data_IF_865240629862
#
_entry.id   IF_865240629862
#
_cell.length_a   1.000
_cell.length_b   1.000
_cell.length_c   1.000
_cell.angle_alpha   90.00
_cell.angle_beta   90.00
_cell.angle_gamma   90.00
#
_symmetry.space_group_name_H-M   'P 1'
#
loop_
_entity.id
_entity.type
_entity.pdbx_description
1 polymer ?
#
# COMPACT_ATOMS: atom_id res chain seq x y z
N UNK A 1 -21.58 -4.24 6.32
CA UNK A 1 -20.65 -4.61 7.10
C UNK A 1 -21.40 -5.37 8.34
N UNK A 2 -21.95 -4.75 8.98
CA UNK A 2 -23.26 -5.49 9.94
C UNK A 2 -23.74 -6.80 9.59
N UNK A 3 -24.88 -6.00 8.59
CA UNK A 3 -25.31 -7.80 7.91
C UNK A 3 -24.05 -8.29 7.52
N UNK A 4 -23.02 -8.44 7.17
CA UNK A 4 -22.09 -9.68 6.88
C UNK A 4 -21.97 -10.19 7.85
N UNK A 5 -21.66 -9.27 9.08
CA UNK A 5 -21.12 -9.71 10.74
C UNK A 5 -21.79 -11.06 10.88
N UNK A 6 -23.38 -10.57 10.90
CA UNK A 6 -24.63 -11.08 11.11
C UNK A 6 -24.83 -12.59 10.58
N UNK A 7 -24.98 -12.15 9.14
CA UNK A 7 -24.80 -13.05 8.65
C UNK A 7 -23.46 -14.65 7.85
N UNK A 8 -22.67 -14.00 8.47
CA UNK A 8 -20.95 -15.17 8.37
C UNK A 8 -20.64 -15.25 9.59
N UNK A 9 -22.26 -15.21 10.58
CA UNK A 9 -21.21 -15.50 12.38
C UNK A 9 -20.79 -16.21 12.57
N UNK A 10 -21.23 -17.35 11.79
CA UNK A 10 -20.58 -19.17 12.30
C UNK A 10 -19.13 -18.85 11.53
N UNK A 11 -19.16 -18.60 10.67
CA UNK A 11 -17.72 -18.86 9.72
C UNK A 11 -16.46 -17.74 10.76
N UNK A 12 -17.21 -16.46 11.47
CA UNK A 12 -16.55 -15.56 12.16
C UNK A 12 -16.38 -16.16 13.89
N UNK A 13 -17.33 -17.03 14.03
CA UNK A 13 -17.25 -17.73 15.21
C UNK A 13 -15.46 -18.88 15.56
N UNK A 14 -15.91 -20.03 13.93
CA UNK A 14 -14.84 -20.49 13.99
C UNK A 14 -13.65 -20.08 13.84
N UNK A 15 -13.52 -18.85 13.51
CA UNK A 15 -12.34 -18.09 13.34
C UNK A 15 -11.46 -18.60 11.65
N UNK A 16 -12.54 -18.71 10.73
CA UNK A 16 -12.35 -18.90 9.70
C UNK A 16 -12.04 -17.71 8.92
N UNK A 17 -12.44 -16.50 8.96
CA UNK A 17 -12.05 -15.13 8.61
C UNK A 17 -11.17 -14.84 9.21
N UNK A 18 -10.28 -14.35 8.58
CA UNK A 18 -8.98 -14.07 9.60
C UNK A 18 -8.90 -12.17 9.48
N UNK A 19 -9.08 -11.52 8.47
CA UNK A 19 -9.04 -10.41 8.20
C UNK A 19 -10.59 -9.84 8.08
N UNK A 20 -10.98 -8.37 8.23
CA UNK A 20 -11.99 -7.79 7.48
C UNK A 20 -11.01 -6.77 6.13
N UNK A 21 -10.73 -6.92 5.26
CA UNK A 21 -10.54 -5.68 4.43
C UNK A 21 -11.37 -4.53 3.81
N UNK A 22 -11.14 -3.66 4.62
CA UNK A 22 -12.25 -2.40 4.12
C UNK A 22 -12.53 -2.13 2.74
N UNK A 23 -12.85 -2.09 1.76
CA UNK A 23 -12.66 -1.24 0.82
C UNK A 23 -12.82 0.25 0.92
N UNK A 24 -11.78 1.44 0.17
CA UNK A 24 -12.32 2.67 0.39
C UNK A 24 -11.81 3.54 -0.39
N UNK A 25 -11.95 2.88 -1.88
CA UNK A 25 -12.21 3.23 -3.04
C UNK A 25 -12.03 2.61 -4.28
N UNK A 26 -11.52 3.23 -5.11
CA UNK A 26 -11.11 2.47 -6.57
C UNK A 26 -10.21 1.26 -6.71
N UNK A 27 -10.85 -0.35 -7.04
CA UNK A 27 -10.32 -1.58 -6.57
C UNK A 27 -10.11 -1.99 -4.86
N UNK A 28 -10.89 -1.30 -4.27
CA UNK A 28 -10.65 -1.36 -2.78
C UNK A 28 -9.94 -0.51 -1.99
N UNK A 29 -9.18 0.40 -2.91
CA UNK A 29 -8.15 0.96 -1.98
C UNK A 29 -8.05 2.65 -1.70
N UNK A 30 -7.76 2.72 -0.80
CA UNK A 30 -7.56 4.07 -0.23
C UNK A 30 -6.55 5.05 -1.07
N UNK A 31 -7.45 5.92 -2.13
CA UNK A 31 -7.21 6.55 -3.49
C UNK A 31 -8.56 7.52 -3.88
N UNK A 32 -8.17 8.30 -4.71
CA UNK A 32 -8.94 8.86 -5.88
C UNK A 32 -8.46 7.63 -6.90
N UNK A 33 -9.43 7.74 -7.88
CA UNK A 33 -9.26 7.53 -9.49
C UNK A 33 -9.01 7.61 -10.12
N UNK A 34 -7.31 8.66 -10.18
CA UNK A 34 -6.60 9.56 -11.15
C UNK A 34 -6.42 8.43 -11.90
N UNK A 35 -5.82 7.58 -12.06
CA UNK A 35 -5.11 6.49 -13.75
C UNK A 35 -6.44 6.20 -14.17
N UNK A 36 -7.75 6.41 -14.90
CA UNK A 36 -8.72 5.56 -14.99
C UNK A 36 -8.00 4.74 -16.23
N UNK A 37 -8.13 3.38 -16.74
CA UNK A 37 -7.78 3.42 -18.18
C UNK A 37 -9.04 3.07 -19.20
N UNK A 38 -10.14 3.46 -18.69
CA UNK A 38 -11.45 3.56 -19.15
C UNK A 38 -11.41 4.69 -20.17
N UNK A 39 -10.70 6.29 -19.22
CA UNK A 39 -10.60 7.30 -19.58
C UNK A 39 -9.32 7.57 -20.88
N UNK A 40 -8.57 6.88 -20.83
CA UNK A 40 -7.76 6.54 -21.81
C UNK A 40 -6.49 6.98 -21.16
N UNK A 41 -6.09 7.03 -19.60
CA UNK A 41 -5.19 6.74 -19.11
C UNK A 41 -4.33 5.63 -19.66
N UNK A 42 -3.17 6.02 -19.77
CA UNK A 42 -1.66 5.16 -19.94
C UNK A 42 -0.43 4.70 -19.55
N UNK A 43 -0.05 4.14 -18.82
CA UNK A 43 1.47 4.20 -17.88
C UNK A 43 2.19 4.86 -18.79
N UNK A 44 2.99 5.96 -17.94
CA UNK A 44 3.30 6.01 -16.50
C UNK A 44 2.89 7.64 -16.91
N UNK A 45 1.24 8.01 -17.54
CA UNK A 45 0.73 8.84 -17.10
C UNK A 45 1.09 10.14 -15.77
N UNK A 46 0.72 10.97 -15.51
CA UNK A 46 0.99 11.57 -13.90
C UNK A 46 -0.83 11.24 -13.45
N UNK A 47 -1.79 10.84 -14.13
CA UNK A 47 -3.15 10.94 -13.83
C UNK A 47 -3.56 12.28 -13.68
N UNK A 48 -5.14 12.73 -13.00
CA UNK A 48 -5.83 13.85 -13.17
C UNK A 48 -6.47 13.83 -11.60
N UNK A 49 -6.07 15.17 -10.90
CA UNK A 49 -7.24 15.69 -9.85
C UNK A 49 -8.45 14.94 -10.00
N UNK A 50 -9.35 14.14 -8.73
CA UNK A 50 -10.40 13.69 -8.85
C UNK A 50 -11.57 14.44 -7.85
N UNK A 51 -11.21 15.56 -7.99
CA UNK A 51 -12.42 16.65 -6.84
C UNK A 51 -12.97 17.44 -7.50
N UNK A 52 -13.33 17.71 -8.26
CA UNK A 52 -14.24 18.46 -9.07
C UNK A 52 -16.12 18.22 -9.23
N UNK A 53 -16.17 17.27 -8.49
CA UNK A 53 -17.62 16.82 -8.30
C UNK A 53 -18.25 17.76 -7.45
N UNK A 54 -19.69 18.35 -7.85
CA UNK A 54 -19.60 19.84 -6.78
C UNK A 54 -19.66 19.62 -5.09
N UNK A 55 -19.56 18.67 -4.52
CA UNK A 55 -19.59 18.55 -3.01
C UNK A 55 -18.26 18.94 -2.82
N UNK A 56 -17.24 18.50 -3.17
CA UNK A 56 -15.67 18.22 -2.63
C UNK A 56 -15.49 19.72 -3.52
N UNK A 57 -16.07 20.35 -4.56
CA UNK A 57 -15.64 21.71 -5.41
C UNK A 57 -15.75 22.79 -4.24
N UNK A 58 -17.52 22.50 -3.52
CA UNK A 58 -17.73 23.55 -2.61
C UNK A 58 -17.33 23.81 -1.08
N UNK A 59 -16.80 21.96 -0.83
CA UNK A 59 -15.88 22.06 0.30
C UNK A 59 -14.72 22.97 0.23
N UNK A 60 -13.90 22.66 -0.88
CA UNK A 60 -12.65 23.37 -1.21
C UNK A 60 -13.05 25.10 -0.85
N UNK A 61 -14.13 25.28 -2.16
CA UNK A 61 -14.32 26.75 -1.95
C UNK A 61 -14.90 27.61 -0.62
N UNK A 62 -15.10 26.60 0.57
CA UNK A 62 -16.02 26.84 1.50
C UNK A 62 -14.19 27.11 2.63
N UNK A 63 -13.41 26.00 2.75
CA UNK A 63 -12.46 26.13 3.17
C UNK A 63 -11.19 27.25 2.87
N UNK A 64 -11.00 27.50 1.64
CA UNK A 64 -9.97 28.57 1.12
C UNK A 64 -10.96 29.75 1.50
N UNK A 65 -11.73 29.68 1.66
CA UNK A 65 -12.62 31.34 1.98
C UNK A 65 -12.05 31.50 3.37
N UNK A 66 -12.71 30.53 4.23
CA UNK A 66 -12.18 30.51 5.84
C UNK A 66 -10.87 30.74 5.82
N UNK A 67 -9.92 30.57 5.57
CA UNK A 67 -8.46 30.31 5.72
C UNK A 67 -8.19 32.01 4.67
N UNK A 68 -9.13 32.95 4.20
CA UNK A 68 -8.81 34.49 4.05
C UNK A 68 -8.59 33.96 2.35
N UNK A 69 -8.41 33.26 1.61
CA UNK A 69 -8.04 32.98 0.10
C UNK A 69 -9.60 32.66 -0.78
N UNK A 70 -10.72 33.68 -0.20
CA UNK A 70 -11.96 33.44 -1.35
C UNK A 70 -11.39 33.20 -2.89
N UNK A 71 -10.53 33.76 -3.40
CA UNK A 71 -10.00 33.69 -4.54
C UNK A 71 -9.27 32.08 -5.02
N UNK A 72 -8.89 31.13 -4.61
CA UNK A 72 -8.39 30.17 -4.63
C UNK A 72 -9.64 29.09 -5.16
N UNK A 73 -9.32 28.72 -6.31
CA UNK A 73 -10.46 27.88 -7.08
C UNK A 73 -9.43 26.31 -7.31
N UNK A 74 -9.97 25.32 -7.61
CA UNK A 74 -9.41 23.59 -7.64
C UNK A 74 -8.25 24.16 -8.65
N UNK A 75 -6.86 23.31 -9.48
CA UNK A 75 -6.29 23.09 -10.21
C UNK A 75 -6.74 23.24 -11.18
N UNK A 76 -6.37 24.20 -12.16
CA UNK A 76 -7.10 24.38 -13.56
C UNK A 76 -5.73 24.14 -14.70
N UNK A 77 -4.50 23.53 -14.20
CA UNK A 77 -3.14 23.74 -14.43
C UNK A 77 -2.48 22.91 -14.09
N UNK A 78 -2.78 21.37 -14.21
CA UNK A 78 -2.04 20.28 -13.75
C UNK A 78 -2.01 19.51 -14.96
N UNK A 79 -2.57 19.17 -16.12
CA UNK A 79 -2.66 19.10 -17.51
C UNK A 79 -3.78 17.86 -17.05
N UNK A 80 -3.16 16.39 -18.24
CA UNK A 80 -4.08 15.65 -18.50
C UNK A 80 -3.84 14.45 -18.03
N UNK A 81 -4.25 13.04 -18.13
CA UNK A 81 -3.95 11.52 -17.67
C UNK A 81 -2.35 11.54 -18.46
N UNK A 82 -2.51 11.90 -19.07
CA UNK A 82 -0.84 10.90 -20.17
C UNK A 82 0.42 12.08 -19.97
N UNK A 83 -0.22 13.64 -19.39
CA UNK A 83 1.01 13.97 -19.95
C UNK A 83 2.44 14.16 -18.72
N UNK A 84 3.54 14.06 -18.81
CA UNK A 84 4.36 14.06 -17.87
C UNK A 84 4.51 15.62 -17.43
N UNK A 85 5.33 15.40 -16.14
CA UNK A 85 5.06 16.26 -14.86
C UNK A 85 5.61 17.82 -15.74
N UNK A 86 6.64 17.88 -16.29
CA UNK A 86 7.32 18.68 -16.84
C UNK A 86 6.37 19.22 -18.24
N UNK A 87 5.32 18.64 -18.36
CA UNK A 87 4.55 19.74 -19.21
C UNK A 87 3.26 20.45 -18.65
N UNK A 88 3.59 20.03 -17.34
CA UNK A 88 2.29 20.61 -16.92
C UNK A 88 2.95 21.98 -16.03
N UNK A 89 2.02 23.25 -16.16
CA UNK A 89 2.50 24.23 -15.34
C UNK A 89 2.29 24.19 -13.48
N UNK A 90 1.54 23.70 -13.02
CA UNK A 90 1.21 22.69 -11.83
C UNK A 90 2.48 21.50 -10.86
N UNK A 91 2.97 20.27 -12.08
CA UNK A 91 4.55 19.69 -11.64
C UNK A 91 5.12 19.85 -12.05
N UNK A 92 5.54 21.00 -13.07
CA UNK A 92 6.86 21.60 -13.39
C UNK A 92 7.64 22.24 -12.71
N UNK A 93 9.20 22.30 -13.11
CA UNK A 93 9.83 22.78 -12.05
C UNK A 93 9.41 24.52 -11.77
N UNK A 94 9.50 24.65 -10.29
CA UNK A 94 9.43 25.99 -9.66
C UNK A 94 7.53 25.91 -9.61
N UNK A 95 6.60 24.74 -10.03
CA UNK A 95 5.33 25.10 -10.81
C UNK A 95 4.41 25.10 -9.55
N UNK A 96 3.21 25.12 -9.75
CA UNK A 96 2.32 25.57 -8.87
C UNK A 96 2.14 24.45 -7.43
N UNK A 97 2.62 23.62 -7.57
CA UNK A 97 2.44 22.20 -6.13
C UNK A 97 3.17 22.95 -5.30
N UNK A 98 4.88 23.99 -5.32
CA UNK A 98 5.81 24.49 -4.47
C UNK A 98 5.17 25.74 -4.04
N UNK A 99 3.55 26.26 -4.03
CA UNK A 99 2.88 27.31 -4.03
C UNK A 99 2.54 27.47 -2.31
N UNK A 100 2.18 28.60 -2.33
CA UNK A 100 0.83 28.06 -0.90
C UNK A 100 -0.22 27.50 -1.29
N UNK A 101 -0.74 28.04 -2.58
CA UNK A 101 -2.18 27.72 -3.15
C UNK A 101 -2.12 26.23 -3.33
N UNK A 102 -0.79 25.74 -3.48
CA UNK A 102 -1.04 24.36 -4.36
C UNK A 102 -0.63 23.48 -3.05
N UNK A 103 0.62 23.86 -1.88
CA UNK A 103 0.44 22.91 -1.18
C UNK A 103 -0.81 23.26 0.08
N UNK A 104 -2.02 24.38 0.19
CA UNK A 104 -2.79 23.85 0.62
C UNK A 104 -3.60 23.04 0.22
N UNK A 105 -3.81 23.33 -1.51
CA UNK A 105 -4.82 21.91 -1.94
C UNK A 105 -4.56 21.26 -1.94
N UNK A 106 -3.27 20.47 -1.90
CA UNK A 106 -2.41 18.91 -1.52
C UNK A 106 -2.50 18.54 -0.34
N UNK A 107 -2.61 19.51 0.72
CA UNK A 107 -2.92 18.99 1.93
C UNK A 107 -4.70 18.68 2.37
N UNK A 108 -5.30 19.78 1.53
CA UNK A 108 -6.73 19.42 1.59
C UNK A 108 -7.57 18.09 0.77
N UNK A 109 -6.98 18.12 0.20
CA UNK A 109 -7.58 16.84 -1.07
C UNK A 109 -6.62 15.63 -0.47
N UNK A 110 -5.73 15.60 0.12
CA UNK A 110 -5.10 14.26 0.81
C UNK A 110 -5.56 14.03 2.06
N UNK A 111 -5.86 15.11 2.77
CA UNK A 111 -6.89 15.07 4.22
C UNK A 111 -8.46 14.45 4.18
N UNK A 112 -8.50 14.79 2.89
CA UNK A 112 -10.17 14.07 2.43
C UNK A 112 -10.24 12.68 2.53
N UNK A 113 -8.99 11.82 1.68
CA UNK A 113 -8.63 10.23 2.30
C UNK A 113 -8.31 9.74 3.46
N UNK A 114 -7.66 10.79 4.51
CA UNK A 114 -7.23 10.28 6.12
C UNK A 114 -8.84 10.53 6.71
N UNK A 115 -9.27 11.50 6.60
CA UNK A 115 -10.83 11.43 6.89
C UNK A 115 -11.92 10.52 6.61
N UNK A 116 -12.18 10.32 5.39
CA UNK A 116 -12.53 8.77 4.70
C UNK A 116 -11.97 7.65 5.29
N UNK A 117 -10.94 7.34 5.60
CA UNK A 117 -10.17 6.18 5.84
C UNK A 117 -10.75 5.76 7.68
N UNK A 118 -10.82 7.03 8.17
CA UNK A 118 -10.76 7.08 9.77
C UNK A 118 -12.07 6.70 9.35
N UNK A 119 -13.10 7.77 9.34
CA UNK A 119 -14.89 7.09 9.56
C UNK A 119 -15.54 5.69 9.07
N UNK A 120 -14.60 5.74 8.13
CA UNK A 120 -15.12 4.30 7.63
C UNK A 120 -15.03 3.08 8.51
N UNK A 121 -13.51 3.28 8.68
CA UNK A 121 -13.04 2.35 9.43
C UNK A 121 -13.48 2.24 11.43
N UNK A 122 -13.71 3.54 11.78
CA UNK A 122 -14.81 3.51 12.73
C UNK A 122 -16.07 3.02 13.01
N UNK A 123 -16.64 2.90 12.08
CA UNK A 123 -17.96 2.22 11.44
C UNK A 123 -17.68 0.30 10.93
N UNK A 124 -16.40 0.61 10.26
CA UNK A 124 -16.38 -0.82 10.00
C UNK A 124 -15.68 -1.92 11.74
N UNK A 125 -15.12 -1.07 12.62
CA UNK A 125 -14.59 -1.49 13.62
C UNK A 125 -15.82 -1.16 14.88
N UNK A 126 -17.28 -1.09 14.53
CA UNK A 126 -18.33 -0.88 15.27
C UNK A 126 -18.99 -2.28 14.54
N UNK A 127 -19.32 -2.35 13.55
CA UNK A 127 -19.64 -3.35 13.04
C UNK A 127 -19.09 -4.98 13.17
N UNK A 128 -17.48 -5.01 13.45
CA UNK A 128 -16.26 -6.69 13.68
C UNK A 128 -16.26 -5.97 15.42
N UNK A 129 -16.60 -5.08 15.84
CA UNK A 129 -16.19 -5.39 17.68
C UNK A 129 -16.81 -6.55 18.03
N UNK A 130 -15.67 -7.18 19.23
CA UNK A 130 -15.51 -8.32 19.71
C UNK A 130 -15.68 -9.93 19.02
N UNK A 131 -15.41 -9.56 17.59
CA UNK A 131 -14.80 -10.55 16.37
C UNK A 131 -13.70 -10.91 16.76
N UNK A 132 -13.53 -12.11 16.44
CA UNK A 132 -12.14 -12.79 16.11
C UNK A 132 -11.37 -12.36 14.79
N UNK A 133 -10.98 -10.87 14.45
CA UNK A 133 -10.56 -10.44 13.12
C UNK A 133 -9.60 -8.89 12.95
N UNK A 134 -8.99 -9.16 12.29
CA UNK A 134 -8.49 -8.08 12.15
C UNK A 134 -8.95 -7.36 11.20
N UNK A 135 -9.04 -5.73 11.53
CA UNK A 135 -9.02 -4.85 10.37
C UNK A 135 -7.99 -4.82 8.99
N UNK A 136 -8.37 -4.44 7.63
CA UNK A 136 -7.33 -3.96 6.91
C UNK A 136 -8.16 -2.78 6.17
N UNK A 137 -6.43 -1.89 5.69
CA UNK A 137 -7.17 -0.98 4.30
C UNK A 137 -5.84 -1.22 3.73
N UNK A 138 -6.42 -0.82 2.23
CA UNK A 138 -5.33 -1.19 0.98
C UNK A 138 -5.02 0.12 0.63
N UNK A 139 -3.25 0.66 0.13
CA UNK A 139 -2.92 1.47 0.14
C UNK A 139 -2.01 1.06 -1.43
N UNK A 140 -2.32 1.73 -2.38
CA UNK A 140 -1.90 1.83 -3.66
C UNK A 140 -0.28 2.06 -3.99
N UNK A 141 0.14 0.97 -4.16
CA UNK A 141 1.74 1.42 -4.99
C UNK A 141 2.28 2.16 -5.80
N UNK A 142 1.53 3.56 -6.26
CA UNK A 142 2.12 4.46 -6.87
C UNK A 142 3.59 4.62 -7.38
N UNK A 143 3.72 4.05 -8.22
CA UNK A 143 5.71 3.74 -8.01
C UNK A 143 6.24 4.61 -9.27
N UNK A 144 5.37 5.67 -10.59
CA UNK A 144 6.07 5.71 -11.04
C UNK A 144 5.89 7.53 -10.68
N UNK A 145 6.78 8.09 -11.13
CA UNK A 145 6.98 9.48 -11.10
C UNK A 145 7.67 9.58 -9.37
N UNK A 146 7.88 7.99 -8.77
CA UNK A 146 8.85 8.36 -7.38
C UNK A 146 9.65 9.04 -7.30
N UNK A 147 11.01 8.73 -8.72
CA UNK A 147 11.93 9.21 -8.05
C UNK A 147 12.22 10.97 -8.82
N UNK A 148 11.23 11.33 -9.18
CA UNK A 148 10.71 12.92 -9.43
C UNK A 148 10.32 13.42 -8.44
N UNK A 149 11.54 14.57 -8.45
CA UNK A 149 10.62 15.70 -7.14
C UNK A 149 9.26 15.98 -6.88
N UNK A 150 8.38 16.20 -7.97
CA UNK A 150 7.25 16.61 -7.51
C UNK A 150 6.31 15.46 -7.23
N UNK A 151 6.46 13.99 -7.79
CA UNK A 151 5.54 12.81 -7.27
C UNK A 151 4.38 12.85 -7.61
N UNK A 152 4.47 13.10 -9.09
CA UNK A 152 2.71 14.08 -9.86
C UNK A 152 1.93 13.15 -9.65
N UNK A 153 2.31 11.57 -9.54
CA UNK A 153 0.95 10.41 -9.99
C UNK A 153 1.07 10.31 -8.49
N UNK A 154 1.64 10.24 -7.10
CA UNK A 154 1.22 10.04 -6.09
C UNK A 154 0.24 11.53 -5.12
N UNK A 155 0.32 12.63 -5.73
CA UNK A 155 -0.20 13.73 -5.70
C UNK A 155 -1.64 13.06 -6.42
N UNK A 156 -1.77 13.28 -7.73
CA UNK A 156 -3.13 13.00 -8.13
C UNK A 156 -3.99 11.97 -7.65
N UNK A 157 -3.24 10.72 -6.75
CA UNK A 157 -4.19 9.68 -6.15
C UNK A 157 -4.71 9.98 -5.21
N UNK A 158 -4.11 11.19 -4.57
CA UNK A 158 -4.31 11.81 -2.92
C UNK A 158 -3.00 11.64 -2.10
N UNK A 159 -2.21 10.84 -2.48
CA UNK A 159 -0.83 10.70 -1.80
C UNK A 159 0.23 12.04 -1.40
N UNK A 160 -0.17 12.97 -1.13
CA UNK A 160 0.91 13.91 -0.89
C UNK A 160 2.53 13.23 -0.05
N UNK A 161 3.37 12.99 -0.95
CA UNK A 161 4.65 12.57 -0.51
C UNK A 161 5.28 12.99 -1.56
N UNK A 162 6.48 13.68 -0.57
CA UNK A 162 7.90 14.18 -1.22
C UNK A 162 8.87 13.54 -0.18
N UNK A 163 10.14 14.06 -0.77
CA UNK A 163 11.08 13.99 -0.33
C UNK A 163 11.53 14.69 1.33
N UNK A 164 10.83 15.81 1.52
CA UNK A 164 10.54 16.27 2.22
C UNK A 164 9.52 16.46 3.45
N UNK A 165 8.09 15.28 2.85
CA UNK A 165 7.03 14.81 3.58
C UNK A 165 6.93 13.58 3.41
N UNK A 166 6.59 12.95 4.18
CA UNK A 166 5.67 11.51 3.79
C UNK A 166 4.39 11.67 4.05
N UNK A 167 3.77 10.87 3.23
CA UNK A 167 2.82 10.87 2.50
C UNK A 167 1.76 10.06 3.11
N UNK A 168 2.63 9.15 3.48
CA UNK A 168 1.95 7.72 4.09
C UNK A 168 2.12 7.19 5.71
N UNK A 169 3.04 7.85 6.42
CA UNK A 169 2.92 7.49 7.65
C UNK A 169 1.88 8.13 8.36
N UNK A 170 1.12 9.16 7.59
CA UNK A 170 0.11 9.54 8.86
C UNK A 170 -0.90 8.92 8.18
N UNK A 171 -1.46 7.96 7.26
CA UNK A 171 -2.12 6.97 6.80
C UNK A 171 -1.95 6.07 7.62
N UNK A 172 -0.69 5.26 8.20
CA UNK A 172 -0.37 4.56 9.18
C UNK A 172 -0.39 4.94 10.42
N UNK A 173 -0.45 6.19 10.90
CA UNK A 173 -0.99 6.66 11.71
C UNK A 173 -2.46 6.55 12.21
N UNK A 174 -3.12 7.02 11.26
CA UNK A 174 -4.74 6.88 11.17
C UNK A 174 -4.78 5.57 11.61
N UNK A 175 -4.63 4.59 10.91
CA UNK A 175 -4.94 3.20 11.03
C UNK A 175 -4.30 2.41 12.56
N UNK A 176 -3.32 3.00 13.07
CA UNK A 176 -3.08 2.73 14.65
C UNK A 176 -4.20 3.05 15.43
N UNK A 177 -5.58 3.66 15.36
CA UNK A 177 -6.44 3.82 16.39
C UNK A 177 -7.29 2.70 16.42
N UNK A 178 -7.27 2.42 15.11
CA UNK A 178 -8.40 0.96 14.60
C UNK A 178 -7.63 -0.19 14.95
N UNK A 179 -6.77 -0.55 14.93
CA UNK A 179 -5.68 -1.65 14.71
C UNK A 179 -5.93 -2.59 13.44
N UNK A 180 -5.86 -1.37 13.00
CA UNK A 180 -5.69 -1.57 11.16
C UNK A 180 -4.18 -2.55 10.69
N UNK A 181 -4.21 -3.59 9.95
CA UNK A 181 -3.46 -3.42 9.22
C UNK A 181 -3.33 -2.46 7.82
N UNK A 182 -2.14 -2.14 7.83
CA UNK A 182 -2.10 -1.36 6.14
C UNK A 182 -1.42 -2.58 5.03
N UNK A 183 -2.14 -2.89 4.09
CA UNK A 183 -2.11 -3.80 3.27
C UNK A 183 -1.22 -2.89 2.29
N UNK A 184 -0.45 -3.20 1.88
CA UNK A 184 0.66 -2.22 0.40
C UNK A 184 1.06 -3.28 -0.77
N UNK A 185 0.36 -2.16 -1.94
CA UNK A 185 1.03 -3.81 -3.39
C UNK A 185 2.34 -3.82 -3.75
N UNK A 186 2.20 -3.69 -4.68
CA UNK A 186 4.02 -3.68 -5.24
C UNK A 186 5.26 -3.99 -5.09
N UNK A 187 4.77 -5.43 -3.58
CA UNK A 187 6.22 -6.17 -3.13
C UNK A 187 7.16 -6.72 -4.07
N UNK A 188 6.47 -6.97 -5.66
CA UNK A 188 7.04 -7.97 -6.49
C UNK A 188 8.16 -7.20 -7.20
N UNK A 189 8.15 -5.80 -7.38
CA UNK A 189 8.51 -5.02 -8.44
C UNK A 189 10.02 -4.62 -8.01
N UNK A 190 10.83 -4.44 -9.31
CA UNK A 190 12.17 -3.90 -8.82
C UNK A 190 12.11 -2.87 -9.96
N UNK A 191 13.23 -1.61 -9.30
CA UNK A 191 13.18 -0.37 -10.62
C UNK A 191 14.29 -1.11 -11.84
N UNK A 192 15.01 -1.92 -11.97
CA UNK A 192 15.75 -2.46 -13.04
C UNK A 192 14.40 -2.36 -13.78
N UNK A 193 13.53 -3.13 -13.85
CA UNK A 193 12.45 -3.83 -14.61
C UNK A 193 11.79 -2.78 -15.16
N UNK A 194 11.67 -1.22 -14.87
CA UNK A 194 11.06 -0.47 -14.87
C UNK A 194 11.42 0.60 -16.51
N UNK A 195 10.69 0.79 -16.81
CA UNK A 195 11.64 2.70 -18.19
C UNK A 195 12.01 3.35 -17.45
N UNK A 196 13.40 4.13 -17.66
CA UNK A 196 13.84 4.84 -17.42
C UNK A 196 12.97 6.56 -17.18
N UNK A 197 12.65 6.63 -18.19
CA UNK A 197 11.62 7.55 -18.57
C UNK A 197 9.80 7.93 -17.26
N UNK A 198 9.86 6.47 -17.13
CA UNK A 198 8.71 6.26 -16.23
C UNK A 198 8.89 6.98 -14.34
N UNK A 199 10.62 7.19 -14.45
CA UNK A 199 10.68 8.21 -13.01
C UNK A 199 10.52 6.71 -12.05
N UNK A 200 10.57 5.59 -12.11
CA UNK A 200 9.85 4.56 -11.51
C UNK A 200 10.63 4.51 -9.59
N UNK A 201 10.23 4.41 -8.69
CA UNK A 201 10.79 3.79 -7.86
C UNK A 201 10.28 2.56 -6.63
N UNK A 202 9.81 1.43 -7.53
CA UNK A 202 9.07 0.81 -6.24
C UNK A 202 9.72 0.23 -5.22
N UNK A 203 10.92 -0.37 -5.35
CA UNK A 203 11.62 -0.80 -4.07
C UNK A 203 11.84 0.61 -3.19
N UNK A 204 12.18 1.86 -3.21
CA UNK A 204 12.15 3.02 -2.54
C UNK A 204 11.09 3.32 -1.89
N UNK A 205 9.59 3.21 -2.84
CA UNK A 205 8.22 3.36 -2.37
C UNK A 205 8.26 2.14 -0.70
N UNK A 206 8.01 1.29 -1.69
CA UNK A 206 7.95 0.07 -0.71
C UNK A 206 8.66 -0.08 0.64
N UNK A 207 9.88 0.34 0.52
CA UNK A 207 10.93 0.51 1.78
C UNK A 207 10.14 1.48 2.44
N UNK A 208 9.84 2.59 2.09
CA UNK A 208 9.28 4.24 2.92
C UNK A 208 8.20 3.55 3.28
N UNK A 209 6.68 3.01 2.31
CA UNK A 209 5.42 2.48 3.40
C UNK A 209 5.58 1.29 4.28
N UNK A 210 6.26 0.33 4.31
CA UNK A 210 6.61 -1.09 5.59
C UNK A 210 7.34 -0.22 6.20
N UNK A 211 8.39 0.83 6.59
CA UNK A 211 8.90 1.49 7.25
C UNK A 211 8.00 2.36 7.99
N UNK A 212 7.11 3.25 7.35
CA UNK A 212 6.06 4.29 7.98
C UNK A 212 5.22 3.27 9.08
N UNK A 213 4.63 2.45 8.01
CA UNK A 213 3.72 0.86 9.25
C UNK A 213 4.46 0.80 10.50
N UNK A 214 5.67 0.19 10.58
CA UNK A 214 6.40 -0.38 11.79
C UNK A 214 6.84 0.77 12.79
N UNK A 215 7.36 2.09 12.10
CA UNK A 215 7.18 2.88 12.89
C UNK A 215 6.04 3.44 13.91
N UNK A 216 5.06 3.51 13.33
CA UNK A 216 3.85 4.02 13.73
C UNK A 216 2.96 2.48 14.61
N UNK A 217 3.95 1.22 14.84
CA UNK A 217 3.63 0.81 15.37
C UNK A 217 2.41 -0.28 15.20
N UNK A 218 2.04 -0.56 13.59
CA UNK A 218 1.23 -0.90 13.47
C UNK A 218 1.46 -2.03 12.54
N UNK A 219 0.74 -3.59 12.25
CA UNK A 219 0.79 -4.47 11.24
C UNK A 219 0.97 -3.86 9.86
N UNK A 220 1.45 -4.73 8.96
CA UNK A 220 1.88 -4.15 7.30
C UNK A 220 1.68 -5.32 6.78
N UNK A 221 1.06 -5.78 5.75
CA UNK A 221 0.97 -6.40 4.79
C UNK A 221 0.83 -6.00 3.67
N UNK A 222 1.18 -6.84 2.38
CA UNK A 222 1.24 -6.72 1.26
C UNK A 222 0.85 -7.43 -0.39
N UNK A 223 0.54 -7.05 -1.34
CA UNK A 223 0.13 -8.03 -2.57
C UNK A 223 1.23 -7.75 -3.69
N UNK A 224 1.33 -8.59 -4.58
CA UNK A 224 1.97 -8.67 -5.92
C UNK A 224 0.58 -7.56 -6.63
N UNK A 225 1.33 -6.64 -7.39
CA UNK A 225 0.56 -5.67 -8.41
C UNK A 225 0.62 -6.37 -9.59
N UNK A 226 1.16 -6.89 -10.50
CA UNK A 226 1.35 -7.63 -11.19
C UNK A 226 1.12 -9.58 -10.98
N UNK A 227 0.61 -9.96 -12.18
CA UNK A 227 0.50 -11.61 -12.57
C UNK A 227 1.90 -11.69 -12.08
N UNK A 228 3.21 -12.34 -11.49
CA UNK A 228 4.21 -12.76 -11.46
C UNK A 228 4.79 -14.50 -11.15
N UNK A 229 5.61 -15.33 -12.14
CA UNK A 229 5.45 -16.39 -12.05
C UNK A 229 7.08 -17.07 -12.05
N UNK A 230 7.91 -16.22 -11.77
CA UNK A 230 9.57 -15.87 -11.94
C UNK A 230 10.08 -16.00 -10.44
N UNK A 231 10.98 -16.27 -10.44
CA UNK A 231 11.91 -16.56 -9.30
C UNK A 231 12.16 -14.91 -8.94
N UNK A 232 12.48 -14.03 -9.74
CA UNK A 232 12.85 -12.85 -9.17
C UNK A 232 11.89 -12.33 -8.39
N UNK A 233 10.79 -11.89 -9.16
CA UNK A 233 9.05 -11.84 -8.08
C UNK A 233 9.21 -12.14 -7.01
N UNK A 234 9.30 -13.54 -6.84
CA UNK A 234 8.93 -14.46 -5.59
C UNK A 234 10.54 -13.79 -4.41
N UNK A 235 11.67 -13.84 -5.09
CA UNK A 235 12.24 -13.41 -4.57
C UNK A 235 12.76 -11.91 -3.94
N UNK A 236 11.58 -10.65 -4.61
CA UNK A 236 11.29 -9.45 -4.30
C UNK A 236 10.47 -9.48 -3.08
N UNK A 237 9.15 -10.43 -3.54
CA UNK A 237 8.54 -10.58 -1.97
C UNK A 237 8.71 -10.77 -0.94
N UNK A 238 9.85 -12.27 -1.15
CA UNK A 238 10.55 -12.65 0.54
C UNK A 238 11.51 -11.58 0.88
N UNK A 239 12.35 -10.52 0.30
CA UNK A 239 12.80 -9.78 0.76
C UNK A 239 12.27 -8.41 1.36
N UNK A 240 11.05 -8.19 0.57
CA UNK A 240 9.88 -7.34 1.60
C UNK A 240 9.29 -8.31 2.43
N UNK A 241 8.88 -9.17 2.56
CA UNK A 241 8.57 -9.80 3.75
C UNK A 241 9.26 -9.92 4.64
N UNK A 242 10.75 -9.71 4.94
CA UNK A 242 11.53 -10.34 6.09
C UNK A 242 13.02 -9.28 5.70
N UNK A 243 12.91 -7.67 5.68
CA UNK A 243 13.67 -7.02 5.16
C UNK A 243 15.42 -7.30 5.73
N UNK A 244 15.41 -7.92 6.80
CA UNK A 244 16.59 -8.20 7.54
C UNK A 244 16.30 -9.42 7.86
N UNK A 245 16.19 -10.58 6.49
CA UNK A 245 16.56 -11.67 6.48
C UNK A 245 15.57 -12.67 8.03
N UNK A 246 16.08 -14.12 8.61
CA UNK A 246 15.75 -15.18 8.82
C UNK A 246 16.13 -14.78 10.55
N UNK A 247 15.66 -14.24 11.80
CA UNK A 247 16.36 -14.40 13.28
C UNK A 247 16.34 -16.06 13.93
N UNK A 248 17.71 -16.74 14.01
CA UNK A 248 17.94 -17.74 14.31
C UNK A 248 17.35 -18.01 15.85
N UNK A 249 17.63 -17.07 16.63
CA UNK A 249 17.31 -16.59 17.59
C UNK A 249 15.83 -16.01 18.25
N UNK A 250 14.84 -15.94 17.59
CA UNK A 250 13.87 -15.73 17.62
C UNK A 250 13.17 -14.96 16.50
N UNK A 251 12.16 -14.16 17.21
CA UNK A 251 11.49 -13.49 15.51
C UNK A 251 12.57 -11.87 15.13
N UNK A 252 12.66 -12.25 13.99
CA UNK A 252 12.89 -11.12 13.33
C UNK A 252 12.14 -9.92 13.79
N UNK A 253 13.71 -8.59 13.69
CA UNK A 253 12.69 -7.37 14.14
C UNK A 253 11.57 -6.97 13.48
N UNK A 254 11.71 -6.85 12.07
CA UNK A 254 11.25 -6.33 11.25
C UNK A 254 10.39 -7.85 10.00
N UNK A 255 9.09 -7.78 10.40
CA UNK A 255 8.32 -8.84 9.32
C UNK A 255 6.94 -8.31 8.92
N UNK A 256 6.59 -8.15 7.44
CA UNK A 256 5.60 -8.05 7.10
C UNK A 256 4.08 -9.01 7.81
N UNK A 257 3.40 -8.85 8.11
CA UNK A 257 2.02 -9.75 8.93
C UNK A 257 1.58 -11.06 7.87
N UNK A 258 1.36 -10.60 6.98
CA UNK A 258 0.86 -11.43 6.28
C UNK A 258 1.18 -10.76 3.86
N UNK A 259 1.27 -11.74 3.03
CA UNK A 259 1.77 -11.07 2.01
C UNK A 259 -0.03 -12.23 1.08
N UNK A 260 -0.88 -11.79 0.06
CA UNK A 260 -1.60 -11.96 -0.32
C UNK A 260 -1.19 -12.41 -1.86
N UNK A 261 -1.13 -13.31 -2.57
CA UNK A 261 -0.56 -13.00 -4.09
C UNK A 261 -1.56 -13.52 -5.02
N UNK A 262 -1.39 -12.38 -6.15
CA UNK A 262 -2.19 -11.85 -7.22
C UNK A 262 -1.77 -12.82 -8.74
N UNK A 263 -2.45 -14.12 -8.84
CA UNK A 263 -3.58 -14.28 -8.33
C UNK A 263 -3.99 -15.94 -8.77
N UNK A 264 -4.89 -16.72 -8.19
CA UNK A 264 -4.96 -18.20 -8.58
C UNK A 264 -5.06 -18.67 -10.11
N UNK A 265 -4.77 -18.86 -10.61
CA UNK A 265 -5.43 -18.71 -12.48
C UNK A 265 -4.78 -19.99 -12.92
N UNK A 266 -5.07 -20.74 -14.05
CA UNK A 266 -4.75 -21.89 -14.88
C UNK A 266 -2.84 -21.81 -15.10
N UNK A 267 -2.34 -20.83 -15.02
CA UNK A 267 -1.34 -20.13 -15.37
C UNK A 267 -0.35 -20.57 -14.28
N UNK A 268 -0.97 -19.96 -13.10
CA UNK A 268 -0.32 -20.61 -11.83
C UNK A 268 -0.17 -21.67 -11.73
N UNK A 269 -1.12 -22.88 -12.06
CA UNK A 269 -1.37 -24.10 -11.72
C UNK A 269 -0.71 -24.99 -12.68
N UNK A 270 0.07 -24.00 -13.55
CA UNK A 270 1.07 -25.31 -15.05
C UNK A 270 2.07 -25.26 -13.96
N UNK A 271 2.21 -27.13 -13.93
CA UNK A 271 3.03 -27.69 -13.28
C UNK A 271 4.98 -27.03 -13.18
N UNK A 272 5.29 -25.87 -14.28
CA UNK A 272 6.17 -25.13 -13.74
C UNK A 272 6.07 -24.34 -12.94
N UNK A 273 5.06 -23.34 -12.83
CA UNK A 273 5.09 -22.08 -12.12
C UNK A 273 4.56 -22.99 -10.71
N UNK A 274 3.65 -23.57 -10.75
CA UNK A 274 2.98 -24.37 -9.33
C UNK A 274 4.43 -24.73 -8.61
N UNK A 275 5.47 -25.40 -9.02
CA UNK A 275 6.77 -25.81 -8.71
C UNK A 275 7.03 -24.59 -7.79
N UNK A 276 7.31 -23.33 -8.86
CA UNK A 276 8.06 -22.27 -7.82
C UNK A 276 7.40 -21.73 -6.72
N UNK A 277 5.97 -21.75 -6.89
CA UNK A 277 5.07 -20.89 -5.90
C UNK A 277 5.31 -21.84 -4.99
N UNK A 278 5.25 -23.56 -4.79
CA UNK A 278 5.30 -24.25 -3.92
C UNK A 278 6.46 -23.59 -2.80
N UNK A 279 7.70 -23.71 -3.44
CA UNK A 279 9.10 -23.36 -2.79
C UNK A 279 9.10 -22.27 -2.58
N UNK A 280 8.22 -20.81 -2.80
CA UNK A 280 8.19 -19.34 -3.07
C UNK A 280 6.92 -19.61 -1.15
N UNK A 281 6.15 -20.11 -1.28
CA UNK A 281 5.62 -20.44 -0.15
C UNK A 281 6.03 -21.17 1.19
N UNK A 282 6.97 -22.48 1.01
CA UNK A 282 8.38 -22.83 1.53
C UNK A 282 9.06 -21.91 2.28
N UNK A 283 9.50 -20.66 1.61
CA UNK A 283 10.59 -19.36 2.05
C UNK A 283 9.95 -18.65 2.84
N UNK A 284 8.57 -18.25 2.25
CA UNK A 284 7.81 -17.70 3.22
C UNK A 284 7.80 -17.94 4.43
N UNK A 285 7.34 -19.28 4.71
CA UNK A 285 7.32 -20.04 5.94
C UNK A 285 8.27 -19.84 7.12
N UNK A 286 9.56 -19.79 6.23
CA UNK A 286 10.90 -19.92 6.67
C UNK A 286 11.48 -21.52 6.93
N UNK A 287 11.14 -22.18 5.56
CA UNK A 287 11.29 -23.66 5.27
C UNK A 287 10.49 -24.38 6.24
N UNK A 288 9.58 -24.02 7.11
CA UNK A 288 8.97 -24.76 7.90
C UNK A 288 7.71 -25.39 7.01
N UNK A 289 7.30 -26.70 7.45
CA UNK A 289 6.11 -27.26 6.75
C UNK A 289 4.77 -26.25 7.10
N UNK A 290 3.74 -25.97 6.78
CA UNK A 290 2.58 -25.52 6.77
C UNK A 290 2.13 -25.86 8.14
N UNK A 291 1.89 -24.37 9.02
CA UNK A 291 1.44 -24.20 10.21
C UNK A 291 0.09 -23.72 10.63
N UNK A 292 -1.26 -25.01 10.75
CA UNK A 292 -2.66 -24.53 11.08
C UNK A 292 -2.88 -23.76 12.25
N UNK A 293 -2.16 -23.80 13.19
CA UNK A 293 -2.11 -22.94 14.62
C UNK A 293 -1.61 -21.90 14.51
N UNK A 294 -2.16 -20.70 14.03
CA UNK A 294 -1.55 -19.27 14.47
C UNK A 294 -1.01 -19.06 15.21
N UNK A 295 -1.23 -19.67 16.60
CA UNK A 295 -0.69 -19.38 17.71
C UNK A 295 1.06 -19.67 17.94
N UNK A 296 1.18 -20.92 17.22
CA UNK A 296 2.91 -21.27 17.08
C UNK A 296 3.83 -20.16 16.71
N UNK A 297 3.12 -19.32 15.75
CA UNK A 297 4.14 -18.36 14.76
C UNK A 297 3.68 -16.93 15.29
N UNK A 298 3.02 -16.36 16.60
CA UNK A 298 2.40 -15.45 17.04
C UNK A 298 1.69 -14.37 16.14
N UNK A 299 0.90 -15.07 15.46
CA UNK A 299 -0.26 -14.47 14.65
C UNK A 299 -1.72 -14.73 15.47
N UNK A 300 -1.73 -14.75 16.71
CA UNK A 300 -2.91 -15.12 17.05
C UNK A 300 -3.95 -14.31 17.14
N UNK A 301 -5.21 -14.09 17.17
CA UNK A 301 -6.09 -12.99 16.65
C UNK A 301 -7.25 -12.90 17.87
N UNK A 302 -6.96 -12.04 18.93
CA UNK A 302 -8.07 -11.61 20.33
C UNK A 302 -9.32 -11.35 19.23
N UNK A 303 -9.92 -11.21 19.90
CA UNK A 303 -11.21 -10.26 19.72
C UNK A 303 -11.05 -8.70 19.45
N UNK A 304 -11.28 -8.57 18.28
CA UNK A 304 -11.28 -7.39 18.21
C UNK A 304 -11.47 -6.10 19.11
N UNK A 305 -11.19 -4.88 19.64
CA UNK A 305 -11.49 -3.78 20.74
C UNK A 305 -11.72 -2.68 19.57
N UNK A 306 -12.85 -2.22 20.61
CA UNK A 306 -13.21 -0.58 20.04
C UNK A 306 -12.17 0.47 19.74
N UNK A 307 -11.98 1.06 18.42
CA UNK A 307 -11.07 2.11 18.18
C UNK A 307 -10.99 3.20 19.19
N UNK A 308 -9.40 3.55 19.15
CA UNK A 308 -8.95 4.08 20.39
C UNK A 308 -9.74 5.83 20.13
N UNK A 309 -9.62 6.59 20.79
CA UNK A 309 -10.06 8.23 20.47
C UNK A 309 -9.78 8.69 20.10
N UNK A 310 -10.72 8.96 18.67
CA UNK A 310 -10.25 10.49 17.62
C UNK A 310 -9.22 11.54 17.78
N UNK A 311 -8.35 10.70 16.48
CA UNK A 311 -6.86 11.91 16.49
C UNK A 311 -7.71 13.32 15.97
N UNK A 312 -6.89 14.10 16.35
CA UNK A 312 -6.96 15.43 15.47
C UNK A 312 -6.17 15.67 14.10
N UNK A 313 -6.40 15.90 13.30
CA UNK A 313 -5.98 16.31 11.79
C UNK A 313 -4.30 16.51 11.78
N UNK A 314 -4.23 17.67 12.88
CA UNK A 314 -2.98 18.08 13.20
C UNK A 314 -2.08 17.35 13.50
N UNK A 315 -2.26 16.29 14.53
CA UNK A 315 -1.44 14.96 15.35
C UNK A 315 -1.16 13.93 14.46
N UNK A 316 -2.08 13.54 13.07
CA UNK A 316 -2.07 12.86 11.72
C UNK A 316 -0.90 13.29 11.51
N UNK A 317 -0.96 14.77 10.84
CA UNK A 317 0.12 15.41 9.66
C UNK A 317 1.08 15.64 10.36
N UNK A 318 1.51 15.77 12.03
CA UNK A 318 2.81 15.57 12.44
C UNK A 318 3.47 14.05 11.85
N UNK A 319 2.88 13.68 11.65
CA UNK A 319 3.45 12.23 11.15
C UNK A 319 3.92 12.11 9.51
N UNK A 320 3.72 13.79 9.27
CA UNK A 320 4.82 14.21 7.89
C UNK A 320 6.00 14.33 8.06
N UNK A 321 6.51 14.92 9.06
CA UNK A 321 8.23 14.78 9.22
C UNK A 321 9.00 13.98 8.35
N UNK A 322 9.60 13.80 7.96
CA UNK A 322 10.65 12.35 7.48
C UNK A 322 11.13 11.93 8.21
N UNK A 323 11.45 10.42 8.04
CA UNK A 323 12.15 9.74 8.97
C UNK A 323 13.09 8.55 8.07
N UNK A 324 14.18 8.22 8.52
CA UNK A 324 14.82 7.72 7.53
C UNK A 324 14.32 5.87 7.78
N UNK A 325 14.15 5.40 6.44
CA UNK A 325 13.52 3.75 6.22
C UNK A 325 14.38 3.20 7.07
N UNK A 326 14.00 1.86 7.49
CA UNK A 326 14.63 0.92 7.87
C UNK A 326 15.63 0.44 6.68
N UNK A 327 16.75 0.25 7.14
CA UNK A 327 17.67 -0.88 6.17
C UNK A 327 17.23 -2.10 5.39
N UNK A 328 16.89 -1.79 4.63
CA UNK A 328 16.98 -3.86 3.87
C UNK A 328 18.19 -4.47 3.82
N UNK A 329 18.42 -4.91 3.40
CA UNK A 329 19.42 -6.27 2.54
C UNK A 329 19.22 -5.83 1.10
N UNK A 330 20.29 -6.69 0.44
CA UNK A 330 20.23 -6.75 -1.10
C UNK A 330 19.74 -7.52 -1.73
N UNK A 331 19.33 -8.54 -0.94
CA UNK A 331 18.73 -10.06 -1.51
C UNK A 331 18.18 -10.49 -0.08
N UNK A 332 17.12 -11.34 -0.18
CA UNK A 332 16.81 -12.39 0.74
C UNK A 332 17.69 -13.18 0.94
N UNK A 333 17.77 -14.00 2.48
CA UNK A 333 18.31 -15.20 2.95
C UNK A 333 17.89 -16.28 2.45
N UNK A 334 16.37 -16.18 1.90
CA UNK A 334 15.73 -17.16 2.20
C UNK A 334 14.99 -17.27 0.43
N UNK A 335 16.11 -17.23 -0.61
CA UNK A 335 15.90 -17.53 -2.19
C UNK A 335 15.18 -19.01 -2.08
N UNK A 336 13.96 -18.45 -3.20
CA UNK A 336 13.46 -19.49 -3.71
C UNK A 336 14.32 -20.64 -5.42
N UNK A 337 15.69 -19.98 -5.23
CA UNK A 337 16.87 -20.84 -6.13
C UNK A 337 17.74 -19.97 -5.73
N UNK A 338 19.23 -21.08 -6.41
CA UNK A 338 20.65 -20.45 -6.92
C UNK A 338 21.19 -21.06 -8.00
N UNK A 339 22.07 -21.14 -8.30
CA UNK A 339 22.70 -21.85 -9.69
C UNK A 339 22.51 -23.36 -9.48
N UNK A 340 22.61 -24.14 -7.75
CA UNK A 340 22.81 -26.04 -8.11
C UNK A 340 21.12 -25.85 -8.52
N UNK A 341 19.56 -25.32 -8.19
CA UNK A 341 18.34 -25.86 -8.37
C UNK A 341 17.61 -25.95 -9.85
N UNK A 342 18.52 -24.92 -10.44
CA UNK A 342 18.74 -25.51 -12.15
C UNK A 342 19.12 -27.03 -12.51
N UNK A 343 20.11 -27.29 -12.25
CA UNK A 343 20.52 -28.63 -12.29
C UNK A 343 20.06 -29.63 -11.77
N UNK A 344 18.80 -29.51 -10.88
CA UNK A 344 17.83 -30.68 -10.62
C UNK A 344 16.57 -30.98 -11.69
N UNK A 345 16.23 -29.82 -11.97
CA UNK A 345 14.89 -30.04 -12.83
C UNK A 345 15.54 -30.05 -14.20
N UNK A 346 16.60 -30.15 -14.73
CA UNK A 346 16.93 -30.13 -15.70
C UNK A 346 17.49 -31.99 -15.96
N UNK A 347 17.78 -32.80 -15.04
CA UNK A 347 17.71 -33.99 -14.96
C UNK A 347 16.42 -35.09 -14.77
N UNK A 348 15.37 -34.31 -13.82
CA UNK A 348 14.18 -34.86 -14.11
C UNK A 348 12.71 -34.85 -15.17
N UNK A 349 13.51 -34.12 -16.42
CA UNK A 349 12.68 -33.62 -17.22
C UNK A 349 13.75 -34.59 -18.48
N UNK A 350 14.33 -35.98 -18.19
CA UNK A 350 15.22 -36.19 -18.98
C UNK A 350 15.39 -37.78 -18.57
N UNK A 351 14.50 -38.27 -17.79
CA UNK A 351 13.56 -39.51 -17.72
C UNK A 351 12.19 -39.59 -17.62
#
# INVERSE_FOLDING_TARGET
MQSFRENMSDFLEDGFIVDIEVGLGPAGELRYPSYPRNQGWVFPGIGEFQCYDKYLEAEFKKVATSEGHPEWELPDNAGTYNDSPESTQFFGSNGTYLTEKGKFFLTWYSNKLLSHGDQILDEANKAFMDCKVKLAAKVSGIHWWYKADNHAAEFTAGYYNLKDRDGYRPIARMLSRHYGILNFTCLEMRDSEQSADAKCGPQELVQQVLSAGWRENIDVAGENALSRYDLDGYNQILLNARPNGVNKEGRPKLRMYGVTYLRLSDDLMQKTNFNIFKTFVKKMHADQDYCPDQGKYNHHIGPLERSKPKMAIEYMLEATEPMEPFPWDKETDMSVGGVLTNLIDTKESTT
#
